data_IF_795945073022
#
_entry.id   IF_795945073022
#
_cell.length_a   1.000
_cell.length_b   1.000
_cell.length_c   1.000
_cell.angle_alpha   90.00
_cell.angle_beta   90.00
_cell.angle_gamma   90.00
#
_symmetry.space_group_name_H-M   'P 1'
#
loop_
_entity.id
_entity.type
_entity.pdbx_description
1 polymer ?
#
# COMPACT_ATOMS: atom_id res chain seq x y z
N UNK A 1 -15.18 -10.06 -17.55
CA UNK A 1 -14.60 -11.13 -17.73
C UNK A 1 -12.98 -11.08 -18.24
N UNK A 2 -12.33 -10.31 -17.05
CA UNK A 2 -11.03 -10.66 -17.92
C UNK A 2 -10.15 -12.10 -17.50
N UNK A 3 -10.42 -12.92 -18.27
CA UNK A 3 -9.41 -14.01 -18.37
C UNK A 3 -8.11 -13.51 -19.42
N UNK A 4 -7.07 -13.34 -18.89
CA UNK A 4 -6.14 -13.34 -19.22
C UNK A 4 -5.35 -14.56 -20.32
N UNK A 5 -4.72 -13.95 -21.23
CA UNK A 5 -4.20 -15.27 -22.36
C UNK A 5 -3.25 -16.48 -21.23
N UNK A 6 -3.18 -17.02 -22.13
CA UNK A 6 -2.52 -18.48 -21.02
C UNK A 6 -0.91 -17.91 -20.71
N UNK A 7 -0.41 -17.22 -22.24
CA UNK A 7 1.24 -16.96 -21.63
C UNK A 7 1.61 -15.89 -20.91
N UNK A 8 0.40 -15.36 -20.75
CA UNK A 8 0.44 -14.01 -19.44
C UNK A 8 0.93 -14.63 -18.35
N UNK A 9 0.32 -15.54 -17.63
CA UNK A 9 0.43 -16.89 -16.78
C UNK A 9 1.21 -17.06 -16.03
N UNK A 10 1.96 -16.20 -14.70
CA UNK A 10 2.91 -16.40 -13.81
C UNK A 10 3.53 -17.97 -13.57
N UNK A 11 2.15 -18.96 -13.24
CA UNK A 11 2.12 -20.23 -13.35
C UNK A 11 2.19 -20.97 -14.83
N UNK A 12 2.11 -20.52 -15.47
CA UNK A 12 2.23 -21.25 -16.93
C UNK A 12 3.82 -21.56 -17.41
N UNK A 13 4.57 -22.33 -17.68
CA UNK A 13 5.99 -23.02 -17.74
C UNK A 13 5.69 -23.39 -19.25
N UNK A 14 4.93 -23.25 -20.01
CA UNK A 14 4.66 -23.84 -21.51
C UNK A 14 5.99 -25.19 -21.71
N UNK A 15 6.54 -25.29 -22.57
CA UNK A 15 7.42 -26.54 -23.10
C UNK A 15 8.68 -26.73 -21.91
N UNK A 16 8.54 -27.38 -21.10
CA UNK A 16 9.66 -27.67 -19.91
C UNK A 16 9.81 -29.17 -19.79
N UNK A 17 11.32 -29.70 -19.43
CA UNK A 17 11.30 -30.93 -19.18
C UNK A 17 10.91 -31.57 -17.90
N UNK A 18 10.38 -32.84 -17.71
CA UNK A 18 9.98 -33.34 -16.84
C UNK A 18 11.11 -33.54 -15.56
N UNK A 19 12.21 -33.41 -15.80
CA UNK A 19 13.14 -33.29 -15.08
C UNK A 19 13.49 -32.07 -13.82
N UNK A 20 13.34 -30.73 -14.74
CA UNK A 20 13.67 -29.91 -14.04
C UNK A 20 12.19 -29.65 -13.68
N UNK A 21 10.94 -29.87 -14.05
CA UNK A 21 9.54 -30.27 -13.02
C UNK A 21 9.95 -30.87 -11.83
N UNK A 22 10.33 -31.85 -11.82
CA UNK A 22 10.66 -32.65 -10.46
C UNK A 22 11.45 -31.65 -9.57
N UNK A 23 12.81 -30.91 -10.45
CA UNK A 23 13.40 -30.48 -9.25
C UNK A 23 13.07 -28.98 -8.38
N UNK A 24 12.46 -28.50 -9.37
CA UNK A 24 12.02 -27.31 -8.99
C UNK A 24 10.16 -27.57 -7.73
N UNK A 25 9.94 -28.75 -7.60
CA UNK A 25 8.28 -29.00 -6.76
C UNK A 25 8.92 -29.96 -5.66
N UNK A 26 10.68 -30.69 -5.65
CA UNK A 26 10.80 -31.27 -4.12
C UNK A 26 10.76 -30.45 -3.29
N UNK A 27 10.93 -29.81 -2.82
CA UNK A 27 10.84 -28.76 -1.80
C UNK A 27 9.81 -27.74 -1.11
N UNK A 28 8.55 -27.93 -2.58
CA UNK A 28 7.58 -26.98 -2.55
C UNK A 28 6.42 -27.13 -1.46
N UNK A 29 5.97 -26.42 -1.04
CA UNK A 29 4.68 -26.51 0.15
C UNK A 29 3.10 -27.38 -0.71
N UNK A 30 2.54 -27.53 0.16
CA UNK A 30 1.38 -28.78 -0.17
C UNK A 30 0.69 -27.41 -0.79
N UNK A 31 -0.35 -27.78 -2.34
CA UNK A 31 -1.33 -26.71 -2.91
C UNK A 31 -0.17 -25.90 -4.14
N UNK A 32 1.31 -26.14 -3.82
CA UNK A 32 2.10 -25.31 -4.92
C UNK A 32 2.08 -26.35 -6.29
N UNK A 33 1.69 -24.74 -7.39
CA UNK A 33 1.24 -25.61 -8.48
C UNK A 33 1.78 -25.32 -9.74
N UNK A 34 2.09 -26.17 -10.85
CA UNK A 34 2.35 -25.18 -11.99
C UNK A 34 1.83 -26.05 -13.86
N UNK A 35 1.16 -25.35 -14.63
CA UNK A 35 1.34 -25.81 -15.90
C UNK A 35 2.11 -25.97 -17.10
N UNK A 36 2.25 -26.87 -17.49
CA UNK A 36 2.90 -27.13 -18.75
C UNK A 36 2.16 -27.76 -20.21
N UNK A 37 3.04 -27.63 -21.60
CA UNK A 37 3.10 -28.60 -22.11
C UNK A 37 3.15 -29.75 -22.28
N UNK A 38 1.59 -30.18 -22.31
CA UNK A 38 1.53 -32.03 -22.34
C UNK A 38 2.71 -33.01 -23.56
N UNK A 39 3.37 -34.39 -23.85
CA UNK A 39 3.84 -34.46 -24.67
C UNK A 39 2.80 -34.66 -25.96
N UNK A 40 1.60 -34.61 -25.96
CA UNK A 40 0.53 -34.73 -26.42
C UNK A 40 0.39 -33.26 -26.82
N UNK A 41 0.17 -32.43 -28.30
CA UNK A 41 0.05 -31.60 -28.84
C UNK A 41 -1.34 -30.98 -28.36
N UNK A 42 -1.08 -29.95 -28.05
CA UNK A 42 -2.43 -29.23 -27.71
C UNK A 42 -2.99 -29.37 -26.45
N UNK A 43 -2.59 -30.27 -25.39
CA UNK A 43 -2.90 -31.08 -24.39
C UNK A 43 -2.13 -30.17 -23.26
N UNK A 44 -2.35 -29.97 -22.42
CA UNK A 44 -1.69 -29.40 -20.65
C UNK A 44 -1.23 -30.50 -19.80
N UNK A 45 0.07 -30.28 -19.25
CA UNK A 45 0.27 -30.88 -17.67
C UNK A 45 -0.13 -29.94 -16.40
N UNK A 46 -1.15 -30.32 -15.97
CA UNK A 46 -1.31 -29.63 -14.09
C UNK A 46 0.47 -30.11 -13.45
N UNK A 47 0.77 -29.79 -12.60
CA UNK A 47 2.17 -30.23 -11.74
C UNK A 47 1.58 -29.87 -10.36
N UNK A 48 1.32 -30.35 -9.03
CA UNK A 48 0.66 -30.09 -8.78
C UNK A 48 1.59 -30.74 -6.67
N UNK A 49 1.58 -30.10 -5.68
CA UNK A 49 2.01 -30.84 -4.50
C UNK A 49 1.21 -30.94 -3.75
N UNK A 50 1.16 -32.43 -3.30
CA UNK A 50 -0.06 -32.64 -2.12
C UNK A 50 0.53 -34.18 -1.48
N UNK A 51 0.28 -33.93 0.04
CA UNK A 51 0.61 -34.89 0.65
C UNK A 51 2.52 -35.69 0.52
N UNK A 52 3.17 -34.69 0.63
CA UNK A 52 4.87 -34.80 0.42
C UNK A 52 5.30 -35.12 -1.19
N UNK A 53 4.38 -35.28 -2.05
CA UNK A 53 4.68 -35.76 -3.07
C UNK A 53 4.15 -34.90 -4.59
N UNK A 54 5.14 -35.25 -5.78
CA UNK A 54 4.16 -34.30 -6.75
C UNK A 54 3.37 -35.06 -7.38
N UNK A 55 2.50 -34.62 -7.72
CA UNK A 55 1.08 -35.31 -8.54
C UNK A 55 1.26 -34.79 -10.00
N UNK A 56 0.90 -35.17 -10.64
CA UNK A 56 0.87 -34.89 -12.42
C UNK A 56 -0.79 -34.98 -12.88
N UNK A 57 -1.71 -33.90 -13.72
CA UNK A 57 -2.79 -34.44 -14.07
C UNK A 57 -2.62 -33.75 -14.99
N UNK A 58 -3.49 -34.46 -16.18
CA UNK A 58 -3.41 -34.17 -17.86
C UNK A 58 -4.80 -33.23 -17.84
N UNK A 59 -4.62 -32.19 -18.12
CA UNK A 59 -5.48 -31.24 -18.66
C UNK A 59 -5.44 -31.78 -20.54
N UNK A 60 -7.30 -32.04 -20.90
CA UNK A 60 -7.33 -32.41 -22.05
C UNK A 60 -7.81 -30.69 -22.15
N UNK A 61 -7.92 -30.88 -23.92
CA UNK A 61 -8.04 -29.70 -24.77
C UNK A 61 -8.91 -30.10 -26.00
N UNK A 62 -10.13 -30.21 -25.98
CA UNK A 62 -10.75 -30.25 -27.59
C UNK A 62 -11.85 -28.90 -27.47
N UNK A 63 -11.89 -29.36 -29.07
CA UNK A 63 -13.01 -27.87 -29.66
C UNK A 63 -13.03 -27.04 -29.06
N UNK A 64 -12.49 -26.39 -28.45
CA UNK A 64 -12.06 -24.70 -27.51
C UNK A 64 -12.32 -24.91 -25.91
N UNK A 65 -12.83 -26.27 -25.96
CA UNK A 65 -13.24 -26.37 -23.91
C UNK A 65 -11.95 -27.74 -23.42
N UNK A 66 -12.31 -27.34 -22.19
CA UNK A 66 -10.95 -28.05 -21.80
C UNK A 66 -11.61 -28.60 -20.05
N UNK A 67 -10.63 -29.74 -19.52
CA UNK A 67 -11.24 -30.11 -18.20
C UNK A 67 -10.15 -31.61 -17.65
N UNK A 68 -9.74 -32.13 -17.05
CA UNK A 68 -9.16 -33.21 -16.38
C UNK A 68 -9.71 -34.74 -16.77
N UNK A 69 -11.32 -34.48 -17.40
CA UNK A 69 -11.70 -36.23 -18.13
C UNK A 69 -11.73 -35.95 -19.61
N UNK A 70 -11.65 -36.64 -20.13
CA UNK A 70 -11.92 -36.43 -22.24
C UNK A 70 -13.76 -36.11 -22.04
N UNK A 71 -14.29 -36.92 -20.87
CA UNK A 71 -15.96 -37.22 -20.79
C UNK A 71 -16.63 -35.88 -20.04
N UNK A 72 -15.36 -34.98 -19.52
CA UNK A 72 -16.19 -33.72 -19.22
C UNK A 72 -15.25 -32.64 -19.35
N UNK A 73 -15.06 -32.09 -20.36
CA UNK A 73 -14.43 -30.96 -20.53
C UNK A 73 -15.60 -29.63 -20.10
N UNK A 74 -15.55 -29.09 -19.15
CA UNK A 74 -16.23 -28.16 -18.45
C UNK A 74 -16.03 -27.07 -18.60
N UNK A 75 -14.92 -26.50 -19.24
CA UNK A 75 -14.43 -25.09 -18.79
C UNK A 75 -13.96 -24.69 -20.05
N UNK A 76 -14.44 -23.19 -20.60
CA UNK A 76 -13.55 -22.59 -21.77
C UNK A 76 -12.12 -22.49 -22.05
N UNK A 77 -11.34 -22.41 -21.11
CA UNK A 77 -9.76 -22.26 -21.37
C UNK A 77 -9.32 -22.95 -19.94
N UNK A 78 -8.18 -22.88 -20.02
CA UNK A 78 -7.05 -23.76 -18.81
C UNK A 78 -7.05 -22.70 -17.76
N UNK A 79 -7.17 -21.54 -17.95
CA UNK A 79 -7.20 -20.34 -17.42
C UNK A 79 -8.45 -20.53 -16.25
N UNK A 80 -9.61 -20.59 -16.67
CA UNK A 80 -10.55 -20.65 -15.94
C UNK A 80 -11.05 -21.95 -15.52
N UNK A 81 -10.32 -22.90 -16.41
CA UNK A 81 -9.99 -24.45 -15.52
C UNK A 81 -9.57 -24.15 -13.88
N UNK A 82 -8.13 -23.50 -14.32
CA UNK A 82 -7.02 -23.92 -12.87
C UNK A 82 -7.50 -23.00 -12.08
N UNK A 83 -8.27 -21.19 -12.48
CA UNK A 83 -8.75 -20.43 -11.46
C UNK A 83 -9.94 -20.71 -10.75
N UNK A 84 -10.86 -21.92 -11.46
CA UNK A 84 -11.92 -22.83 -10.61
C UNK A 84 -11.29 -23.60 -9.30
N UNK A 85 -10.32 -24.24 -9.75
CA UNK A 85 -9.50 -25.03 -8.72
C UNK A 85 -8.54 -24.34 -7.88
N UNK A 86 -8.09 -23.04 -8.18
CA UNK A 86 -7.80 -22.55 -6.60
C UNK A 86 -8.62 -22.34 -5.32
N UNK A 87 -9.91 -22.26 -5.15
CA UNK A 87 -10.91 -21.85 -4.47
C UNK A 87 -11.61 -23.66 -3.87
N UNK A 88 -11.43 -24.18 -5.13
CA UNK A 88 -12.08 -25.46 -4.96
C UNK A 88 -11.27 -26.58 -4.99
N UNK A 89 -11.37 -27.57 -4.13
CA UNK A 89 -10.46 -28.71 -4.00
C UNK A 89 -10.71 -29.49 -5.50
N UNK A 90 -9.30 -29.94 -5.39
CA UNK A 90 -9.08 -31.27 -6.73
C UNK A 90 -10.25 -32.81 -6.42
N UNK A 91 -10.68 -32.89 -5.02
CA UNK A 91 -11.49 -34.31 -4.74
C UNK A 91 -12.64 -34.47 -5.57
N UNK A 92 -13.29 -33.06 -5.86
CA UNK A 92 -14.19 -33.29 -7.08
C UNK A 92 -13.88 -34.03 -8.54
N UNK A 93 -12.93 -34.02 -8.63
CA UNK A 93 -12.42 -34.62 -9.68
C UNK A 93 -11.91 -35.89 -9.35
N UNK A 94 -10.75 -35.85 -8.13
CA UNK A 94 -10.06 -37.14 -7.54
C UNK A 94 -10.28 -36.96 -6.61
N UNK A 95 -11.39 -38.40 -5.74
CA UNK A 95 -11.49 -38.03 -4.12
C UNK A 95 -9.98 -38.40 -3.92
N UNK A 96 -9.09 -38.81 -3.80
CA UNK A 96 -8.02 -39.08 -3.24
C UNK A 96 -7.22 -37.80 -3.61
N UNK A 97 -6.94 -36.75 -4.36
CA UNK A 97 -6.61 -35.84 -3.86
C UNK A 97 -7.32 -34.39 -3.97
N UNK A 98 -7.40 -34.14 -2.88
CA UNK A 98 -7.77 -33.17 -1.28
C UNK A 98 -6.99 -32.08 -1.53
N UNK A 99 -6.50 -31.33 -2.65
CA UNK A 99 -5.84 -30.05 -2.10
C UNK A 99 -6.38 -29.31 -3.40
N UNK A 100 -6.42 -28.14 -2.91
CA UNK A 100 -6.29 -26.41 -3.81
C UNK A 100 -5.75 -26.42 -4.43
N UNK A 101 -5.48 -25.63 -5.75
CA UNK A 101 -4.64 -24.53 -6.38
C UNK A 101 -3.86 -23.38 -5.58
N UNK A 102 -3.17 -23.41 -4.17
CA UNK A 102 -2.84 -22.33 -3.53
C UNK A 102 -1.95 -21.63 -4.00
N UNK A 103 -0.88 -21.78 -4.29
CA UNK A 103 0.42 -21.49 -4.82
C UNK A 103 0.94 -21.64 -5.93
N UNK A 104 0.56 -20.55 -6.74
CA UNK A 104 1.21 -20.50 -7.99
C UNK A 104 2.69 -20.29 -8.04
N UNK A 105 3.38 -21.38 -8.95
CA UNK A 105 4.88 -21.29 -9.06
C UNK A 105 5.21 -20.48 -10.37
N UNK A 106 6.28 -19.59 -10.03
CA UNK A 106 6.31 -18.75 -11.38
C UNK A 106 7.85 -19.18 -12.12
N UNK A 107 7.22 -19.27 -13.14
CA UNK A 107 7.98 -19.66 -14.41
C UNK A 107 9.66 -18.46 -13.85
N UNK A 108 10.37 -19.05 -13.30
CA UNK A 108 11.63 -18.56 -13.18
C UNK A 108 12.64 -18.55 -14.32
N UNK A 109 12.18 -17.53 -15.55
CA UNK A 109 12.96 -17.64 -17.08
C UNK A 109 14.64 -17.55 -16.89
N UNK A 110 15.13 -17.88 -15.90
CA UNK A 110 16.90 -18.01 -16.10
C UNK A 110 17.26 -19.59 -15.36
N UNK A 111 16.34 -20.13 -15.00
CA UNK A 111 16.66 -21.54 -14.04
C UNK A 111 17.62 -22.43 -14.74
N UNK A 112 17.01 -22.99 -15.92
CA UNK A 112 18.06 -24.05 -16.62
C UNK A 112 19.06 -23.53 -17.24
N UNK A 113 20.48 -23.97 -16.44
CA UNK A 113 21.99 -23.74 -16.88
C UNK A 113 22.03 -25.20 -16.04
N UNK A 114 22.12 -26.22 -16.47
CA UNK A 114 23.04 -27.52 -16.30
C UNK A 114 24.11 -26.66 -15.99
N UNK A 115 24.78 -27.13 -13.92
CA UNK A 115 26.08 -26.80 -14.30
C UNK A 115 26.68 -28.23 -14.63
N UNK A 116 27.05 -27.93 -15.94
CA UNK A 116 28.39 -28.73 -16.07
C UNK A 116 29.79 -28.56 -15.14
N UNK A 117 29.77 -29.79 -14.29
CA UNK A 117 31.02 -29.45 -13.80
C UNK A 117 32.28 -29.41 -14.53
N UNK A 118 32.65 -29.17 -15.43
CA UNK A 118 34.00 -29.03 -16.37
C UNK A 118 33.75 -27.45 -17.12
N UNK A 119 33.89 -27.02 -16.37
CA UNK A 119 34.50 -25.40 -17.19
C UNK A 119 35.82 -24.57 -16.48
N UNK A 120 36.83 -25.28 -16.74
CA UNK A 120 37.96 -24.80 -16.78
C UNK A 120 37.96 -23.06 -17.21
N UNK A 121 38.51 -22.24 -16.78
CA UNK A 121 38.20 -20.92 -16.91
C UNK A 121 39.27 -20.46 -17.88
N UNK A 122 38.77 -20.26 -19.26
CA UNK A 122 39.81 -19.76 -20.20
C UNK A 122 40.04 -18.40 -20.07
N UNK A 123 41.48 -18.22 -20.36
CA UNK A 123 42.15 -16.59 -19.70
C UNK A 123 41.44 -15.41 -20.53
N UNK A 124 40.41 -15.02 -20.90
CA UNK A 124 39.51 -14.13 -21.24
C UNK A 124 39.39 -13.62 -20.01
N UNK A 125 39.97 -12.48 -19.83
CA UNK A 125 39.35 -11.28 -18.81
C UNK A 125 38.04 -11.09 -19.15
N UNK A 126 37.08 -10.69 -18.20
CA UNK A 126 35.37 -10.70 -18.24
C UNK A 126 35.56 -9.12 -19.11
N UNK A 127 34.60 -9.03 -19.92
CA UNK A 127 34.82 -8.09 -20.59
C UNK A 127 34.88 -6.63 -19.94
N UNK A 128 35.78 -5.49 -19.63
CA UNK A 128 35.20 -4.54 -18.26
C UNK A 128 34.29 -3.68 -19.27
N UNK A 129 33.33 -3.91 -17.73
CA UNK A 129 32.05 -3.23 -17.46
C UNK A 129 32.30 -2.33 -18.03
N UNK A 130 31.77 -1.42 -19.31
CA UNK A 130 31.53 -0.13 -19.66
C UNK A 130 30.56 0.95 -18.85
N UNK A 131 30.79 1.58 -18.35
CA UNK A 131 30.09 2.68 -17.73
C UNK A 131 29.40 3.12 -17.80
N UNK A 132 28.25 2.95 -18.17
CA UNK A 132 27.18 4.19 -18.61
C UNK A 132 27.74 5.76 -17.55
N UNK A 133 28.16 6.64 -18.45
CA UNK A 133 28.59 7.99 -17.43
C UNK A 133 27.63 8.79 -17.24
N UNK A 134 26.25 8.04 -18.05
CA UNK A 134 24.92 9.15 -17.92
C UNK A 134 23.92 8.09 -15.90
N UNK A 135 24.66 7.25 -15.64
CA UNK A 135 24.21 6.64 -14.25
C UNK A 135 24.00 7.40 -12.99
N UNK A 136 25.35 8.49 -12.82
CA UNK A 136 25.46 9.40 -11.52
C UNK A 136 24.18 10.55 -11.91
N UNK A 137 23.69 10.88 -13.02
CA UNK A 137 23.13 11.68 -13.46
C UNK A 137 21.48 11.52 -13.25
N UNK A 138 21.47 10.51 -13.72
CA UNK A 138 20.22 9.67 -13.57
C UNK A 138 19.49 9.19 -12.26
N UNK A 139 20.54 8.87 -11.16
CA UNK A 139 20.46 8.43 -9.92
C UNK A 139 19.98 9.85 -9.16
N UNK A 140 20.52 11.04 -9.37
CA UNK A 140 20.61 12.42 -8.68
C UNK A 140 19.01 12.45 -9.21
N UNK A 141 19.13 12.66 -10.40
CA UNK A 141 17.49 13.09 -11.07
C UNK A 141 16.34 12.24 -10.94
N UNK A 142 16.61 11.08 -10.14
CA UNK A 142 15.18 10.00 -9.37
C UNK A 142 15.35 10.33 -8.15
N UNK A 143 16.40 10.89 -7.30
CA UNK A 143 16.44 11.46 -6.16
C UNK A 143 16.19 12.73 -6.00
N UNK A 144 15.85 13.40 -6.94
CA UNK A 144 15.67 14.80 -6.97
C UNK A 144 13.32 14.49 -6.65
N UNK A 145 13.12 13.71 -7.54
CA UNK A 145 12.16 13.26 -7.93
C UNK A 145 11.25 12.86 -6.35
N UNK A 146 11.93 11.63 -6.21
CA UNK A 146 11.27 11.57 -4.70
C UNK A 146 11.66 11.93 -3.90
N UNK A 147 12.81 12.66 -3.50
CA UNK A 147 12.40 14.15 -2.35
C UNK A 147 11.36 15.02 -2.88
N UNK A 148 11.12 15.63 -4.19
CA UNK A 148 9.71 16.45 -4.68
C UNK A 148 8.47 15.67 -4.02
N UNK A 149 8.02 14.62 -4.68
CA UNK A 149 7.16 13.93 -4.32
C UNK A 149 7.15 13.90 -2.89
N UNK A 150 8.04 13.21 -1.59
CA UNK A 150 7.47 13.78 -0.49
C UNK A 150 7.42 15.05 0.00
N UNK A 151 7.96 16.46 -0.47
CA UNK A 151 7.70 17.46 -0.25
C UNK A 151 6.11 17.71 -0.42
N UNK A 152 6.07 17.26 -1.89
CA UNK A 152 4.29 17.46 -2.43
C UNK A 152 3.22 16.46 -1.13
N UNK A 153 3.44 15.41 -0.84
CA UNK A 153 2.67 14.63 -0.10
C UNK A 153 2.56 15.46 1.43
N UNK A 154 3.59 15.68 1.81
CA UNK A 154 4.21 16.72 3.20
C UNK A 154 3.09 18.10 2.85
N UNK A 155 3.38 18.95 1.88
CA UNK A 155 2.37 19.96 1.83
C UNK A 155 0.84 19.46 1.71
N UNK A 156 0.34 18.68 0.58
CA UNK A 156 -0.67 18.18 0.86
C UNK A 156 -1.40 17.78 1.95
N UNK A 157 -0.91 17.33 3.02
CA UNK A 157 -0.89 16.53 4.40
C UNK A 157 -1.21 17.71 5.23
N UNK A 158 -0.14 19.10 5.15
CA UNK A 158 -0.14 20.21 5.95
C UNK A 158 -1.47 20.57 5.41
N UNK A 159 -2.10 20.37 4.24
CA UNK A 159 -2.89 21.74 3.81
C UNK A 159 -4.40 20.34 4.48
N UNK A 160 -4.56 19.84 4.71
CA UNK A 160 -5.51 18.28 5.02
C UNK A 160 -5.57 19.18 6.72
N UNK A 161 -4.73 19.36 7.54
CA UNK A 161 -5.19 19.26 8.77
C UNK A 161 -5.00 20.50 9.24
N UNK A 162 -4.72 21.75 8.47
CA UNK A 162 -5.16 22.83 8.43
C UNK A 162 -6.79 23.02 8.29
N UNK A 163 -7.09 22.46 7.42
CA UNK A 163 -9.24 22.68 6.97
C UNK A 163 -9.20 22.17 7.88
N UNK A 164 -9.12 20.49 8.59
CA UNK A 164 -9.84 19.94 9.31
C UNK A 164 -9.89 20.81 10.68
N UNK A 165 -8.70 21.42 11.26
CA UNK A 165 -8.80 22.43 12.14
C UNK A 165 -9.74 24.07 12.13
N UNK A 166 -9.80 24.60 11.20
CA UNK A 166 -10.87 25.37 10.36
C UNK A 166 -11.79 25.03 10.77
N UNK A 167 -12.08 23.83 10.30
CA UNK A 167 -13.53 23.42 10.51
C UNK A 167 -13.87 23.04 12.05
N UNK A 168 -13.11 22.11 12.73
CA UNK A 168 -13.13 22.21 14.57
C UNK A 168 -13.32 23.61 14.97
N UNK A 169 -12.56 25.11 14.61
CA UNK A 169 -12.38 26.24 15.67
C UNK A 169 -13.94 26.65 15.04
N UNK A 170 -14.49 26.84 13.62
CA UNK A 170 -15.52 27.05 13.47
C UNK A 170 -16.90 26.67 14.08
N UNK A 171 -16.86 24.89 14.04
CA UNK A 171 -17.95 24.10 15.31
C UNK A 171 -17.58 24.59 16.24
N UNK A 172 -16.68 24.92 17.40
CA UNK A 172 -16.42 25.49 18.30
C UNK A 172 -17.02 26.87 18.93
N UNK A 173 -16.61 27.84 17.79
CA UNK A 173 -17.22 28.84 17.69
C UNK A 173 -18.59 28.70 17.48
N UNK A 174 -19.84 28.53 16.95
CA UNK A 174 -21.34 28.20 16.75
C UNK A 174 -21.53 27.40 18.30
N UNK A 175 -20.90 26.26 18.70
CA UNK A 175 -21.50 25.72 20.08
C UNK A 175 -21.39 27.16 21.30
N UNK A 176 -20.28 27.75 20.88
CA UNK A 176 -19.64 29.05 22.10
C UNK A 176 -20.84 30.02 21.88
N UNK A 177 -21.43 30.60 20.72
CA UNK A 177 -22.32 31.08 20.51
C UNK A 177 -23.86 30.85 20.69
N UNK A 178 -24.08 29.24 20.54
CA UNK A 178 -25.51 28.74 21.05
C UNK A 178 -25.64 28.64 22.82
N UNK A 179 -24.45 28.37 23.42
CA UNK A 179 -24.36 28.56 24.86
C UNK A 179 -24.71 29.73 25.49
N UNK A 180 -23.80 30.82 24.58
CA UNK A 180 -25.04 32.45 25.32
C UNK A 180 -25.70 32.90 25.05
N UNK A 181 -26.78 31.61 23.55
CA UNK A 181 -27.98 32.21 23.59
C UNK A 181 -28.99 31.78 24.11
N UNK A 182 -28.46 30.46 25.07
CA UNK A 182 -28.82 29.60 25.79
C UNK A 182 -29.27 30.08 27.22
N UNK A 183 -28.27 30.73 27.44
CA UNK A 183 -27.55 31.29 28.93
C UNK A 183 -28.62 32.50 29.18
N UNK A 184 -28.90 33.30 27.66
CA UNK A 184 -29.69 34.65 27.91
C UNK A 184 -31.36 33.92 27.87
N UNK A 185 -31.70 33.11 27.02
CA UNK A 185 -33.11 32.40 27.05
C UNK A 185 -33.77 31.81 28.63
N UNK A 186 -32.44 30.98 29.59
CA UNK A 186 -32.92 30.60 31.07
C UNK A 186 -33.03 31.93 31.46
N UNK A 187 -32.20 32.76 31.47
CA UNK A 187 -31.97 34.29 32.10
C UNK A 187 -33.57 35.16 31.64
N UNK A 188 -33.95 35.33 30.78
CA UNK A 188 -35.14 35.59 30.57
C UNK A 188 -36.46 34.86 30.93
N UNK A 189 -36.63 33.48 30.94
CA UNK A 189 -37.44 33.17 31.78
C UNK A 189 -37.37 33.00 33.11
N UNK A 190 -36.12 32.93 33.74
CA UNK A 190 -35.89 33.06 35.32
C UNK A 190 -36.66 34.59 35.82
N UNK A 191 -36.32 35.64 35.03
CA UNK A 191 -36.90 37.23 35.25
C UNK A 191 -38.11 37.14 35.34
N UNK A 192 -39.10 36.51 33.82
CA UNK A 192 -40.62 36.05 33.69
C UNK A 192 -40.89 35.08 35.37
N UNK A 193 -40.50 34.20 35.84
CA UNK A 193 -41.14 33.61 36.90
C UNK A 193 -40.78 34.08 38.34
N UNK A 194 -39.57 35.42 38.49
CA UNK A 194 -39.47 36.02 39.36
C UNK A 194 -40.78 36.66 39.40
N UNK A 195 -40.99 37.33 37.99
CA UNK A 195 -42.16 38.49 38.24
C UNK A 195 -43.40 37.86 38.06
N UNK A 196 -44.06 36.31 38.02
CA UNK A 196 -44.83 35.71 38.10
C UNK A 196 -45.35 35.14 39.52
N UNK A 197 -43.77 35.21 40.45
CA UNK A 197 -44.14 35.04 41.93
C UNK A 197 -44.16 35.92 42.62
N UNK A 198 -43.71 37.34 42.37
CA UNK A 198 -44.34 38.17 43.03
C UNK A 198 -45.66 38.75 42.47
N UNK A 199 -45.93 38.36 41.52
CA UNK A 199 -47.56 38.81 41.07
C UNK A 199 -48.35 37.15 41.79
N UNK A 200 -48.41 36.68 42.11
CA UNK A 200 -48.70 35.44 42.71
C UNK A 200 -49.05 35.75 44.37
N UNK A 201 -47.95 36.15 45.46
CA UNK A 201 -47.97 36.94 46.40
C UNK A 201 -48.47 38.05 46.49
N UNK A 202 -48.90 39.29 45.72
CA UNK A 202 -49.75 40.29 45.46
C UNK A 202 -51.20 39.66 45.46
N UNK A 203 -51.66 38.24 45.01
CA UNK A 203 -53.08 37.63 45.11
C UNK A 203 -53.57 37.58 46.41
N UNK A 204 -55.09 38.33 46.29
CA UNK A 204 -56.23 37.50 47.07
C UNK A 204 -56.20 36.41 47.37
N UNK A 205 -55.50 35.67 48.67
CA UNK A 205 -56.20 34.09 48.69
C UNK A 205 -57.30 34.01 48.66
N UNK A 206 -58.37 34.46 48.38
CA UNK A 206 -59.94 34.11 48.45
C UNK A 206 -60.16 33.81 46.91
N UNK A 207 -59.27 34.20 46.12
CA UNK A 207 -59.65 33.28 44.19
C UNK A 207 -58.60 32.23 44.00
N UNK A 208 -59.49 31.56 44.46
CA UNK A 208 -58.52 29.64 44.48
C UNK A 208 -58.10 29.75 42.99
N UNK A 209 -59.43 30.02 41.64
CA UNK A 209 -58.77 29.73 40.25
C UNK A 209 -57.92 30.87 40.00
N UNK A 210 -57.11 32.34 40.54
CA UNK A 210 -56.32 32.57 40.37
C UNK A 210 -54.64 32.24 40.39
N UNK A 211 -54.81 31.65 41.62
CA UNK A 211 -53.79 31.48 42.52
C UNK A 211 -53.34 29.88 42.20
N UNK A 212 -54.31 29.27 41.76
CA UNK A 212 -54.43 28.17 41.03
C UNK A 212 -53.40 28.47 39.30
N UNK A 213 -53.86 28.81 38.64
CA UNK A 213 -53.70 29.36 37.34
C UNK A 213 -51.76 29.63 37.32
N UNK A 214 -51.54 31.37 38.45
CA UNK A 214 -50.33 31.23 38.49
C UNK A 214 -49.47 30.27 38.97
N UNK A 215 -49.48 29.03 39.78
CA UNK A 215 -48.81 28.21 40.39
C UNK A 215 -48.74 27.42 38.93
N UNK A 216 -49.66 27.13 38.12
CA UNK A 216 -49.73 26.21 36.72
C UNK A 216 -48.58 26.54 35.70
N UNK A 217 -48.54 28.07 35.94
CA UNK A 217 -48.06 29.13 35.11
C UNK A 217 -46.26 28.95 35.55
N UNK A 218 -46.11 28.95 36.68
CA UNK A 218 -44.84 28.79 37.35
C UNK A 218 -44.25 27.23 36.77
N UNK A 219 -45.07 26.49 37.02
CA UNK A 219 -44.93 25.01 36.87
C UNK A 219 -44.42 24.77 35.27
N UNK A 220 -44.78 25.61 34.26
CA UNK A 220 -44.51 25.20 33.02
C UNK A 220 -43.42 26.06 32.58
N UNK A 221 -43.09 27.15 33.12
CA UNK A 221 -42.17 28.18 33.17
C UNK A 221 -40.37 27.21 33.61
N UNK A 222 -40.59 27.02 34.73
CA UNK A 222 -39.51 26.27 35.73
C UNK A 222 -39.52 24.75 34.97
N UNK A 223 -40.49 23.99 33.93
CA UNK A 223 -40.56 22.53 32.89
C UNK A 223 -38.99 23.47 32.19
N UNK A 224 -39.37 24.51 31.25
CA UNK A 224 -39.10 25.25 30.23
C UNK A 224 -37.43 25.65 30.82
N UNK A 225 -37.33 26.45 31.49
CA UNK A 225 -35.90 26.92 32.13
C UNK A 225 -35.18 24.99 32.40
N UNK A 226 -36.04 24.19 33.15
CA UNK A 226 -35.09 22.94 32.89
C UNK A 226 -34.70 22.59 32.00
N UNK A 227 -35.48 22.24 30.67
CA UNK A 227 -34.94 21.59 29.35
C UNK A 227 -33.94 22.44 28.71
N UNK A 228 -33.83 23.85 29.08
CA UNK A 228 -32.96 24.29 28.39
C UNK A 228 -31.61 24.64 28.90
N UNK A 229 -31.23 24.62 30.47
CA UNK A 229 -30.24 23.79 31.39
C UNK A 229 -29.82 22.27 30.73
N UNK A 230 -30.71 21.41 30.60
CA UNK A 230 -30.39 20.57 29.89
C UNK A 230 -29.75 20.25 28.45
N UNK A 231 -29.96 21.43 27.54
CA UNK A 231 -29.71 21.57 26.57
C UNK A 231 -28.26 22.16 26.55
N UNK A 232 -28.00 23.40 27.56
CA UNK A 232 -26.88 24.07 27.79
C UNK A 232 -25.54 23.47 27.98
N UNK A 233 -26.18 22.19 29.06
CA UNK A 233 -25.03 21.27 29.68
C UNK A 233 -24.52 20.47 28.24
N UNK A 234 -25.80 19.52 27.45
CA UNK A 234 -25.45 19.05 26.49
C UNK A 234 -24.59 19.96 25.67
N UNK A 235 -24.77 21.08 25.34
CA UNK A 235 -24.09 21.93 23.89
C UNK A 235 -22.68 22.10 24.60
N UNK A 236 -22.75 22.25 26.09
CA UNK A 236 -21.39 22.44 26.74
C UNK A 236 -20.21 21.41 26.71
N UNK A 237 -21.04 20.52 27.23
CA UNK A 237 -20.44 18.75 26.62
C UNK A 237 -19.60 18.83 25.59
N UNK A 238 -20.53 19.26 24.11
CA UNK A 238 -20.25 18.97 22.74
C UNK A 238 -19.13 19.90 22.70
N UNK A 239 -19.07 20.73 22.87
CA UNK A 239 -18.25 21.97 22.59
C UNK A 239 -16.50 21.71 23.33
N UNK A 240 -16.59 21.23 24.79
CA UNK A 240 -15.72 20.59 25.40
C UNK A 240 -15.12 19.13 24.52
N UNK A 241 -15.72 18.63 23.97
CA UNK A 241 -15.25 17.60 23.15
C UNK A 241 -14.14 17.90 21.52
N UNK A 242 -14.82 19.07 21.15
CA UNK A 242 -14.68 19.70 20.00
C UNK A 242 -13.06 20.52 20.45
N UNK A 243 -13.13 20.82 21.43
CA UNK A 243 -11.79 21.63 22.17
C UNK A 243 -10.76 21.06 22.73
N UNK A 244 -10.95 19.56 22.47
CA UNK A 244 -9.90 18.51 22.44
C UNK A 244 -9.56 18.05 21.42
N UNK A 245 -10.41 18.18 19.92
CA UNK A 245 -10.07 17.67 18.76
C UNK A 245 -9.41 19.04 18.12
N UNK A 246 -9.38 20.43 18.80
CA UNK A 246 -8.74 21.52 18.62
C UNK A 246 -7.16 21.11 18.89
N UNK A 247 -6.77 20.66 20.15
CA UNK A 247 -5.88 20.44 20.83
C UNK A 247 -5.30 19.76 20.02
N UNK A 248 -5.38 18.36 19.68
CA UNK A 248 -4.67 17.42 18.64
C UNK A 248 -4.32 17.60 17.76
N UNK A 249 -5.33 18.52 17.05
CA UNK A 249 -5.29 19.00 15.90
C UNK A 249 -4.22 19.90 15.58
N UNK A 250 -3.63 21.44 16.46
CA UNK A 250 -2.86 21.76 16.87
C UNK A 250 -1.55 21.06 16.89
N UNK A 251 -1.38 19.95 17.50
CA UNK A 251 -0.31 19.08 18.00
C UNK A 251 -0.01 18.28 16.35
N UNK A 252 -0.82 17.82 15.78
CA UNK A 252 -0.87 17.31 14.13
C UNK A 252 -0.12 18.20 13.37
N UNK A 253 -0.74 19.98 13.39
CA UNK A 253 -0.24 20.77 12.30
C UNK A 253 1.38 21.10 13.01
N UNK A 254 1.85 21.03 14.33
CA UNK A 254 2.93 21.21 14.46
C UNK A 254 3.97 19.95 14.04
N UNK A 255 3.47 18.69 13.90
CA UNK A 255 4.47 17.56 13.33
C UNK A 255 4.20 17.95 11.70
N UNK A 256 3.01 18.07 11.16
CA UNK A 256 2.96 18.15 9.60
C UNK A 256 4.16 19.35 9.31
N UNK A 257 4.02 20.21 10.22
CA UNK A 257 4.96 21.47 9.76
C UNK A 257 6.62 21.07 10.19
N UNK A 258 6.50 19.87 10.85
CA UNK A 258 8.08 19.73 10.98
C UNK A 258 8.07 19.04 9.62
N UNK A 259 7.67 18.16 9.06
CA UNK A 259 7.93 17.27 8.29
C UNK A 259 7.77 17.87 6.96
N UNK A 260 6.89 18.31 6.59
CA UNK A 260 7.29 19.97 5.36
C UNK A 260 8.60 20.14 5.33
N UNK A 261 9.17 21.20 6.59
CA UNK A 261 10.75 21.71 6.28
C UNK A 261 11.53 20.64 5.90
N UNK A 262 11.60 19.34 6.83
CA UNK A 262 12.65 18.57 6.77
C UNK A 262 12.71 18.03 5.17
N UNK A 263 11.43 17.36 4.43
CA UNK A 263 11.05 17.42 3.22
C UNK A 263 11.80 18.16 2.37
N UNK A 264 11.44 19.37 2.01
CA UNK A 264 12.09 21.09 1.66
C UNK A 264 13.64 20.75 1.63
N UNK A 265 14.00 20.90 3.14
CA UNK A 265 15.14 20.75 3.08
C UNK A 265 16.08 19.77 2.33
N UNK A 266 15.53 18.39 2.57
CA UNK A 266 16.19 17.30 1.50
C UNK A 266 16.13 17.40 0.11
N UNK A 267 15.07 17.78 -0.36
CA UNK A 267 15.09 18.23 -1.40
C UNK A 267 16.11 19.40 -2.26
N UNK A 268 16.18 20.56 -1.50
CA UNK A 268 16.90 21.19 -1.65
C UNK A 268 18.59 21.20 -2.03
N UNK A 269 18.80 20.24 -0.73
CA UNK A 269 20.27 19.52 -0.77
C UNK A 269 19.99 18.73 -2.08
N UNK A 270 19.31 18.24 -2.46
CA UNK A 270 18.98 16.92 -3.75
C UNK A 270 19.35 18.36 -4.91
N UNK A 271 18.53 19.07 -4.84
CA UNK A 271 18.37 19.78 -6.19
C UNK A 271 19.80 20.98 -5.85
N UNK A 272 20.11 21.22 -5.06
CA UNK A 272 21.64 21.91 -5.30
C UNK A 272 22.62 21.33 -5.75
N UNK A 273 23.16 19.73 -5.30
CA UNK A 273 23.87 19.01 -5.34
C UNK A 273 24.15 18.75 -7.51
N UNK A 274 23.13 18.78 -8.00
CA UNK A 274 22.83 18.33 -9.13
C UNK A 274 22.92 19.44 -10.16
N UNK A 275 22.70 21.09 -9.04
CA UNK A 275 23.28 21.66 -9.76
C UNK A 275 24.56 22.74 -9.95
N UNK A 276 25.03 22.05 -8.86
CA UNK A 276 26.69 21.85 -8.51
C UNK A 276 27.81 21.20 -9.83
N UNK A 277 27.27 19.82 -9.76
CA UNK A 277 27.57 19.11 -10.94
C UNK A 277 26.97 19.69 -12.68
N UNK A 278 26.61 20.69 -12.68
CA UNK A 278 26.48 21.12 -13.94
C UNK A 278 25.45 20.54 -14.67
N UNK A 279 24.01 20.36 -13.84
CA UNK A 279 23.04 19.74 -14.42
C UNK A 279 21.98 20.79 -15.21
N UNK A 280 21.17 21.32 -16.08
CA UNK A 280 20.63 22.37 -17.03
C UNK A 280 19.57 22.71 -16.09
N UNK A 281 19.06 23.76 -15.46
CA UNK A 281 17.69 24.12 -14.79
C UNK A 281 16.75 23.67 -15.62
N UNK A 282 16.15 23.72 -16.38
CA UNK A 282 15.30 22.96 -17.37
C UNK A 282 15.22 21.21 -17.24
N UNK A 283 15.91 20.66 -17.12
CA UNK A 283 15.87 19.26 -16.79
C UNK A 283 15.57 19.16 -15.20
N UNK A 284 16.51 20.18 -14.06
CA UNK A 284 15.78 19.75 -12.91
C UNK A 284 14.20 20.38 -12.87
N UNK A 285 13.96 21.14 -13.94
CA UNK A 285 12.79 21.70 -14.12
C UNK A 285 11.71 20.44 -14.26
N UNK A 286 11.96 20.00 -15.41
CA UNK A 286 11.04 19.17 -15.87
C UNK A 286 10.82 18.11 -14.79
N UNK A 287 12.13 17.58 -14.39
CA UNK A 287 11.94 16.43 -13.12
C UNK A 287 11.03 16.53 -12.16
N UNK A 288 11.28 17.88 -11.42
CA UNK A 288 10.16 18.32 -10.45
C UNK A 288 8.64 18.33 -11.14
N UNK A 289 8.31 18.91 -12.02
CA UNK A 289 6.81 18.92 -12.94
C UNK A 289 6.30 17.28 -12.85
N UNK A 290 6.89 16.68 -13.55
CA UNK A 290 6.90 15.29 -13.37
C UNK A 290 6.42 14.45 -12.15
N UNK A 291 7.15 14.65 -11.02
CA UNK A 291 6.47 14.65 -9.72
C UNK A 291 5.53 14.77 -9.45
N UNK A 292 5.53 16.74 -9.56
CA UNK A 292 3.68 16.71 -9.25
C UNK A 292 2.46 16.13 -10.02
N UNK A 293 2.94 15.97 -10.90
CA UNK A 293 1.78 15.48 -12.17
C UNK A 293 1.05 13.65 -11.54
N UNK A 294 2.10 13.09 -11.19
CA UNK A 294 2.23 11.82 -10.37
C UNK A 294 1.48 11.58 -9.25
N UNK A 295 1.40 12.90 -8.19
CA UNK A 295 0.89 12.88 -7.43
C UNK A 295 -0.47 13.64 -7.34
N UNK A 296 -1.10 14.03 -8.69
CA UNK A 296 -2.87 14.24 -8.97
C UNK A 296 -2.86 12.60 -9.14
N UNK A 297 -2.45 11.52 -9.25
CA UNK A 297 -3.35 10.67 -9.22
C UNK A 297 -2.96 9.74 -7.92
N UNK A 298 -2.50 10.10 -7.15
CA UNK A 298 -2.46 9.38 -5.97
C UNK A 298 -3.79 9.89 -4.97
N UNK A 299 -4.20 9.00 -4.29
CA UNK A 299 -5.63 9.24 -3.31
C UNK A 299 -5.04 9.84 -1.81
N UNK A 300 -5.84 10.78 -1.01
CA UNK A 300 -5.13 11.13 0.26
C UNK A 300 -4.70 10.01 1.14
N UNK A 301 -5.71 8.69 1.25
CA UNK A 301 -5.28 8.04 2.05
C UNK A 301 -3.90 7.14 1.66
N UNK A 302 -3.97 7.28 0.08
CA UNK A 302 -2.45 6.47 -0.11
C UNK A 302 -1.17 7.41 0.18
N UNK A 303 -1.81 8.93 0.04
CA UNK A 303 -0.42 10.09 0.40
C UNK A 303 -0.39 9.49 2.32
N UNK A 304 -1.04 9.93 2.86
CA UNK A 304 -1.09 9.50 4.27
C UNK A 304 -0.08 8.18 4.34
N UNK A 305 -0.64 6.92 4.05
CA UNK A 305 0.74 6.05 3.95
C UNK A 305 1.75 6.06 3.74
N UNK A 306 1.87 6.38 2.52
CA UNK A 306 3.12 6.82 1.93
C UNK A 306 4.11 7.69 2.87
N UNK A 307 3.75 8.32 3.21
CA UNK A 307 4.18 9.59 4.21
C UNK A 307 5.07 9.10 5.15
N UNK A 308 4.35 8.31 5.77
CA UNK A 308 4.76 7.72 7.57
C UNK A 308 6.01 6.50 6.73
N UNK A 309 5.90 5.43 5.97
CA UNK A 309 6.88 4.57 4.91
C UNK A 309 8.42 4.65 5.42
N UNK A 310 9.42 4.12 6.71
CA UNK A 310 10.50 4.51 6.83
C UNK A 310 11.17 3.48 5.59
N UNK A 311 11.78 3.70 4.90
CA UNK A 311 13.19 2.95 4.27
C UNK A 311 13.67 2.36 5.23
N UNK A 312 13.89 0.97 5.84
CA UNK A 312 15.24 0.63 6.44
C UNK A 312 15.89 0.43 5.94
N UNK A 313 16.29 0.41 4.61
CA UNK A 313 17.53 0.21 3.97
C UNK A 313 17.86 1.33 2.64
N UNK A 314 18.52 1.52 2.30
CA UNK A 314 19.36 2.48 0.98
C UNK A 314 19.41 1.52 -0.13
N UNK A 315 18.82 1.71 -1.07
CA UNK A 315 18.38 1.07 -2.04
C UNK A 315 19.72 0.98 -3.03
N UNK A 316 19.95 2.44 -3.64
CA UNK A 316 20.90 2.94 -4.10
C UNK A 316 22.02 1.75 -4.17
N UNK A 317 22.63 1.28 -2.90
CA UNK A 317 23.82 0.43 -2.39
C UNK A 317 23.87 -1.08 -3.01
N UNK A 318 22.61 -1.08 -3.66
CA UNK A 318 22.25 -2.50 -4.14
C UNK A 318 21.92 -2.01 -5.88
N UNK A 319 22.46 -1.41 -6.17
CA UNK A 319 22.12 -0.90 -7.87
C UNK A 319 23.62 -1.39 -8.27
N UNK A 320 23.36 -1.58 -9.73
CA UNK A 320 24.20 -2.00 -10.60
C UNK A 320 24.31 -1.27 -11.83
N UNK A 321 24.95 -0.85 -12.53
CA UNK A 321 25.00 0.13 -13.66
C UNK A 321 25.09 -1.05 -14.90
N UNK A 322 25.37 -2.05 -14.71
CA UNK A 322 25.74 -3.69 -15.69
C UNK A 322 23.99 -4.30 -15.68
N UNK A 323 23.97 -3.83 -17.42
CA UNK A 323 22.54 -4.48 -17.99
C UNK A 323 22.92 -6.21 -17.91
N UNK A 324 23.96 -6.49 -18.18
CA UNK A 324 24.25 -7.80 -18.66
C UNK A 324 23.93 -8.75 -17.27
N UNK A 325 23.15 -9.84 -17.35
CA UNK A 325 22.38 -10.66 -16.80
C UNK A 325 24.09 -11.30 -15.82
N UNK A 326 24.92 -11.65 -16.89
CA UNK A 326 26.38 -12.13 -16.60
C UNK A 326 27.42 -11.41 -15.91
N UNK A 327 26.99 -10.10 -15.94
CA UNK A 327 27.91 -9.27 -14.84
C UNK A 327 27.33 -9.59 -13.73
N UNK A 328 26.06 -9.25 -13.95
CA UNK A 328 25.11 -9.21 -12.52
C UNK A 328 25.48 -10.77 -11.65
N UNK A 329 25.58 -11.89 -12.19
CA UNK A 329 25.81 -12.90 -11.64
C UNK A 329 27.18 -13.78 -11.40
N UNK A 330 28.13 -12.67 -11.77
CA UNK A 330 29.72 -12.70 -11.30
C UNK A 330 29.44 -11.98 -10.19
N UNK A 331 29.23 -10.85 -10.49
CA UNK A 331 28.99 -9.89 -8.64
C UNK A 331 28.44 -10.83 -7.92
N UNK A 332 27.41 -11.44 -8.09
CA UNK A 332 26.49 -12.12 -6.97
C UNK A 332 27.55 -13.00 -6.32
N UNK A 333 28.06 -13.84 -7.11
CA UNK A 333 29.34 -14.84 -6.95
C UNK A 333 30.42 -14.80 -6.17
N UNK A 334 31.07 -13.56 -6.59
CA UNK A 334 31.82 -12.62 -5.53
C UNK A 334 31.94 -12.63 -4.56
N UNK A 335 30.43 -12.19 -4.18
CA UNK A 335 30.00 -12.00 -3.09
C UNK A 335 29.90 -12.41 -2.15
N UNK A 336 29.40 -13.89 -2.48
CA UNK A 336 28.88 -15.40 -1.81
C UNK A 336 30.06 -16.09 -1.61
N UNK A 337 31.27 -15.65 -2.57
CA UNK A 337 32.91 -16.27 -2.34
C UNK A 337 33.41 -15.33 -0.81
N UNK A 338 33.43 -14.20 -0.83
CA UNK A 338 33.77 -13.20 0.09
C UNK A 338 32.95 -13.29 1.21
N UNK A 339 31.99 -13.42 1.21
CA UNK A 339 31.09 -14.21 2.65
C UNK A 339 31.62 -15.31 3.16
N UNK A 340 31.49 -16.31 2.42
CA UNK A 340 32.28 -17.93 3.08
C UNK A 340 33.75 -17.51 3.23
N UNK A 341 34.62 -17.24 2.78
CA UNK A 341 35.92 -16.47 3.53
C UNK A 341 36.11 -15.93 4.35
N UNK A 342 34.56 -15.25 4.61
CA UNK A 342 34.67 -14.02 6.19
C UNK A 342 34.27 -14.94 7.23
N UNK A 343 33.23 -15.53 6.84
CA UNK A 343 32.40 -15.79 7.88
C UNK A 343 32.25 -17.56 8.14
N UNK A 344 33.65 -18.13 7.23
CA UNK A 344 32.99 -19.58 7.19
C UNK A 344 32.28 -20.43 6.66
N UNK A 345 32.15 -21.54 6.17
CA UNK A 345 31.27 -22.70 5.40
C UNK A 345 30.07 -22.67 5.74
N UNK A 346 29.46 -22.15 6.42
CA UNK A 346 28.00 -22.39 7.55
C UNK A 346 27.32 -21.27 7.13
N UNK A 347 27.38 -20.55 6.92
CA UNK A 347 26.48 -18.99 6.91
C UNK A 347 25.69 -19.59 5.69
N UNK A 348 24.27 -19.42 5.63
CA UNK A 348 23.10 -19.09 4.70
C UNK A 348 23.90 -18.19 3.69
N UNK A 349 23.69 -18.66 2.68
CA UNK A 349 24.24 -17.68 1.49
C UNK A 349 22.88 -16.76 0.83
N UNK A 350 21.85 -17.56 1.38
CA UNK A 350 20.78 -16.83 0.31
C UNK A 350 20.35 -15.20 1.05
N UNK A 351 19.70 -15.15 0.17
CA UNK A 351 19.61 -13.44 0.38
C UNK A 351 20.38 -12.43 -0.26
N UNK A 352 21.39 -13.00 -0.98
CA UNK A 352 22.46 -11.76 -1.98
C UNK A 352 21.63 -11.57 -3.02
N UNK A 353 21.40 -10.12 -3.19
CA UNK A 353 20.57 -9.42 -4.54
C UNK A 353 21.43 -8.58 -4.84
N UNK A 354 20.79 -8.08 -6.19
CA UNK A 354 21.70 -6.54 -6.58
C UNK A 354 19.99 -6.54 -7.89
N UNK A 355 20.08 -5.12 -7.72
CA UNK A 355 19.10 -4.42 -8.73
C UNK A 355 20.02 -4.17 -9.86
N UNK A 356 19.42 -4.75 -11.06
CA UNK A 356 20.04 -3.93 -12.55
C UNK A 356 19.35 -3.65 -13.69
N UNK A 357 20.06 -3.15 -14.50
CA UNK A 357 19.50 -2.45 -15.67
C UNK A 357 18.46 -3.27 -16.69
N UNK A 358 17.16 -3.18 -17.48
CA UNK A 358 16.54 -3.90 -17.60
C UNK A 358 17.43 -3.77 -19.45
N UNK A 359 18.08 -5.22 -19.71
CA UNK A 359 18.62 -4.95 -21.09
C UNK A 359 17.47 -4.04 -22.45
N UNK A 360 15.91 -4.90 -22.13
CA UNK A 360 15.06 -5.44 -23.13
C UNK A 360 14.03 -3.95 -22.85
N UNK A 361 14.30 -3.30 -21.39
CA UNK A 361 13.45 -1.81 -21.29
C UNK A 361 14.22 -0.90 -20.38
N UNK A 362 14.87 -0.14 -21.47
CA UNK A 362 15.12 1.26 -21.26
C UNK A 362 14.51 1.89 -20.00
N UNK A 363 14.90 2.72 -18.85
CA UNK A 363 14.57 3.08 -17.96
C UNK A 363 13.23 2.38 -16.95
N UNK A 364 13.52 0.92 -17.17
CA UNK A 364 12.61 0.01 -16.36
C UNK A 364 13.51 0.00 -14.71
N UNK A 365 15.08 0.72 -14.71
CA UNK A 365 15.86 0.13 -13.39
C UNK A 365 15.78 0.96 -12.31
N UNK A 366 15.34 2.17 -12.88
CA UNK A 366 14.69 3.59 -11.84
C UNK A 366 13.55 3.42 -11.67
N UNK A 367 12.39 3.11 -12.86
CA UNK A 367 10.88 2.61 -12.44
C UNK A 367 11.32 1.67 -11.30
N UNK A 368 12.04 0.54 -11.02
CA UNK A 368 11.90 -0.38 -10.18
C UNK A 368 12.25 0.43 -9.11
N UNK A 369 13.27 1.38 -9.04
CA UNK A 369 13.45 2.22 -8.15
C UNK A 369 12.27 2.98 -7.07
N UNK A 370 11.30 3.24 -7.72
CA UNK A 370 9.97 3.98 -7.85
C UNK A 370 9.02 2.62 -7.51
N UNK A 371 9.16 1.65 -7.89
CA UNK A 371 8.30 0.42 -7.77
C UNK A 371 9.16 -0.30 -6.57
N UNK A 372 10.22 -0.20 -6.16
CA UNK A 372 11.20 -0.71 -4.90
C UNK A 372 10.13 0.16 -3.39
N UNK A 373 10.34 1.89 -4.22
CA UNK A 373 9.39 2.55 -3.03
C UNK A 373 7.87 2.31 -3.04
N UNK A 374 7.15 1.65 -4.39
CA UNK A 374 6.10 1.75 -4.12
C UNK A 374 5.34 0.11 -3.78
N UNK A 375 5.91 -0.93 -4.02
CA UNK A 375 5.84 -2.08 -4.75
C UNK A 375 6.20 -3.32 -3.19
N UNK A 376 7.36 -2.53 -2.29
CA UNK A 376 7.75 -3.54 -0.97
C UNK A 376 6.84 -3.35 0.25
N UNK A 377 6.46 -1.61 -0.19
CA UNK A 377 4.82 -1.41 0.73
C UNK A 377 4.22 -2.06 0.58
N UNK A 378 3.45 -2.28 -0.41
CA UNK A 378 2.37 -3.82 -0.15
C UNK A 378 2.84 -4.87 0.32
N UNK A 379 4.16 -5.36 -0.12
CA UNK A 379 4.52 -6.72 0.19
C UNK A 379 4.92 -6.78 2.16
N UNK A 380 4.83 -5.67 2.75
CA UNK A 380 5.03 -6.07 4.19
C UNK A 380 3.71 -5.59 4.87
N UNK A 381 2.60 -6.08 4.02
CA UNK A 381 0.99 -6.03 4.53
C UNK A 381 -0.09 -6.82 4.15
N UNK A 382 0.77 -8.14 3.58
CA UNK A 382 0.20 -9.19 3.87
C UNK A 382 1.26 -10.23 4.25
#
# INVERSE_FOLDING_TARGET
>A
MVGGQLCDQIWYWGNVDKTVVSEVMQDQPEGTFMVRDASSPGDYTLTVRFGGHTKLVRIHVYKGRCGFALESLTHDSVVSLIEFYRTRSLKCYNAQLDVCLRYPLPRRKNSVRIVDSHYVPTSSSPPKATFNPDWELRLGLERLRICQTAVDRAARLFDAVHQEKRLADDLHYEFTQAIIDLDRKVKQLEDVLSTLHSCAEATDETDVKRTQAFKANCEIIEKAIKRLKDEHDLVMDRRAKVSKIIDDLTQAIAHAKGRLVSCNNTRNHSYTELFKKGVPKNQLASTIEISTSMLEKESMQASELLADIRLAWEPEQYLVNDPSKEAAAALILRARSHLIEKMGRQVPTDGIFLIRPSASQVYCQFCCFLCIHAYITLYLSI
#
